data_IF_218419879730
#
_entry.id   IF_218419879730
#
_cell.length_a   1.000
_cell.length_b   1.000
_cell.length_c   1.000
_cell.angle_alpha   90.00
_cell.angle_beta   90.00
_cell.angle_gamma   90.00
#
_symmetry.space_group_name_H-M   'P 1'
#
loop_
_entity.id
_entity.type
_entity.pdbx_description
1 polymer ?
#
# COMPACT_ATOMS: atom_id res chain seq x y z
N UNK A 1 -24.77 -41.37 59.98
CA UNK A 1 -24.95 -41.46 58.73
C UNK A 1 -23.77 -40.76 57.87
N UNK A 2 -22.65 -41.26 57.53
CA UNK A 2 -22.15 -40.08 57.04
C UNK A 2 -21.76 -40.19 55.75
N UNK A 3 -22.32 -39.55 55.15
CA UNK A 3 -22.07 -39.43 53.44
C UNK A 3 -21.05 -38.56 53.10
N UNK A 4 -19.62 -39.21 52.69
CA UNK A 4 -18.68 -39.13 51.93
C UNK A 4 -18.57 -37.66 51.53
N UNK A 5 -17.48 -36.70 51.74
CA UNK A 5 -17.18 -35.63 51.65
C UNK A 5 -15.86 -35.22 50.42
N UNK A 6 -15.68 -36.59 49.85
CA UNK A 6 -14.80 -36.89 49.05
C UNK A 6 -14.87 -36.12 47.18
N UNK A 7 -15.85 -36.39 46.74
CA UNK A 7 -16.85 -36.20 45.67
C UNK A 7 -16.71 -34.22 45.42
N UNK A 8 -17.40 -33.56 46.67
CA UNK A 8 -17.49 -32.69 46.50
C UNK A 8 -16.43 -31.82 45.67
N UNK A 9 -14.92 -32.17 46.43
CA UNK A 9 -13.61 -31.16 45.63
C UNK A 9 -13.29 -31.90 44.56
N UNK A 10 -13.74 -33.13 44.28
CA UNK A 10 -13.17 -33.38 42.90
C UNK A 10 -14.39 -32.61 41.71
N UNK A 11 -15.65 -32.68 42.21
CA UNK A 11 -16.27 -31.77 41.50
C UNK A 11 -16.01 -29.86 41.05
N UNK A 12 -15.91 -30.11 42.48
CA UNK A 12 -15.33 -28.30 42.70
C UNK A 12 -14.54 -28.24 41.41
N UNK A 13 -12.82 -28.96 42.05
CA UNK A 13 -12.14 -28.46 40.68
C UNK A 13 -12.52 -28.94 39.09
N UNK A 14 -13.35 -29.87 38.84
CA UNK A 14 -13.62 -30.29 37.77
C UNK A 14 -14.26 -28.58 37.21
N UNK A 15 -15.17 -28.49 37.95
CA UNK A 15 -15.86 -27.38 37.68
C UNK A 15 -15.29 -26.00 37.14
N UNK A 16 -14.21 -25.88 37.98
CA UNK A 16 -13.15 -24.85 37.89
C UNK A 16 -12.60 -24.56 37.17
N UNK A 17 -12.06 -25.91 36.44
CA UNK A 17 -10.63 -26.10 35.35
C UNK A 17 -11.76 -26.01 34.00
N UNK A 18 -13.25 -26.54 34.12
CA UNK A 18 -13.92 -26.32 32.94
C UNK A 18 -14.25 -24.70 32.89
N UNK A 19 -14.64 -24.25 33.85
CA UNK A 19 -14.86 -22.35 34.05
C UNK A 19 -13.68 -22.25 33.26
N UNK A 20 -12.00 -22.67 33.76
CA UNK A 20 -11.29 -21.92 32.94
C UNK A 20 -10.56 -21.88 32.07
N UNK A 21 -11.10 -23.32 31.10
CA UNK A 21 -10.97 -23.38 29.58
C UNK A 21 -11.97 -22.63 29.08
N UNK A 22 -13.50 -22.53 29.37
CA UNK A 22 -14.66 -21.99 29.10
C UNK A 22 -13.65 -20.01 28.71
N UNK A 23 -13.07 -19.80 30.00
CA UNK A 23 -12.29 -18.34 30.01
C UNK A 23 -11.80 -18.54 28.87
N UNK A 24 -10.84 -19.57 28.89
CA UNK A 24 -9.71 -19.54 27.85
C UNK A 24 -9.96 -19.35 26.27
N UNK A 25 -11.27 -20.20 26.36
CA UNK A 25 -11.82 -20.46 25.36
C UNK A 25 -11.99 -19.13 24.39
N UNK A 26 -12.94 -18.37 25.11
CA UNK A 26 -13.39 -17.32 24.81
C UNK A 26 -12.64 -16.11 25.09
N UNK A 27 -11.19 -16.13 25.57
CA UNK A 27 -10.40 -15.42 24.85
C UNK A 27 -9.18 -15.86 23.79
N UNK A 28 -9.26 -16.96 23.46
CA UNK A 28 -8.44 -17.07 22.44
C UNK A 28 -9.35 -17.85 21.15
N UNK A 29 -11.08 -16.91 21.08
CA UNK A 29 -11.87 -16.95 20.20
C UNK A 29 -12.22 -15.49 20.37
N UNK A 30 -11.88 -14.83 20.85
CA UNK A 30 -11.95 -13.16 20.54
C UNK A 30 -10.65 -12.87 19.79
N UNK A 31 -9.89 -13.66 19.33
CA UNK A 31 -9.13 -13.73 18.35
C UNK A 31 -9.56 -12.90 17.30
N UNK A 32 -10.74 -12.76 16.82
CA UNK A 32 -11.47 -12.00 16.07
C UNK A 32 -11.02 -10.14 16.88
N UNK A 33 -10.87 -10.14 17.49
CA UNK A 33 -11.02 -9.07 18.23
C UNK A 33 -9.34 -8.28 18.46
N UNK A 34 -8.47 -9.50 18.97
CA UNK A 34 -7.40 -9.31 19.05
C UNK A 34 -6.23 -8.69 17.58
N UNK A 35 -6.90 -9.67 16.63
CA UNK A 35 -6.26 -9.62 14.62
C UNK A 35 -7.13 -8.78 14.56
N UNK A 36 -7.98 -8.41 14.46
CA UNK A 36 -8.67 -6.80 13.97
C UNK A 36 -7.80 -6.13 13.88
N UNK A 37 -7.51 -5.96 15.52
CA UNK A 37 -6.90 -4.83 16.26
C UNK A 37 -5.17 -4.66 15.97
N UNK A 38 -4.92 -5.73 15.49
CA UNK A 38 -3.14 -5.43 15.11
C UNK A 38 -3.52 -4.97 13.05
N UNK A 39 -4.07 -6.03 12.59
CA UNK A 39 -4.69 -5.75 11.29
C UNK A 39 -5.22 -4.25 11.18
N UNK A 40 -5.97 -3.55 11.70
CA UNK A 40 -6.29 -2.40 11.60
C UNK A 40 -5.16 -1.23 11.52
N UNK A 41 -4.32 -1.56 12.89
CA UNK A 41 -2.72 -0.63 13.25
C UNK A 41 -1.66 -0.64 11.59
N UNK A 42 -1.82 -1.86 11.26
CA UNK A 42 -1.12 -2.41 10.36
C UNK A 42 -2.02 -1.17 8.60
N UNK A 43 -2.86 -1.20 8.55
CA UNK A 43 -4.02 -0.88 7.86
C UNK A 43 -3.51 1.21 7.99
N UNK A 44 -3.56 1.34 9.26
CA UNK A 44 -2.96 3.07 9.54
C UNK A 44 -1.81 3.27 9.03
N UNK A 45 -0.80 2.20 9.39
CA UNK A 45 0.71 2.37 8.92
C UNK A 45 0.83 2.58 7.36
N UNK A 46 0.05 1.61 6.79
CA UNK A 46 -0.09 1.39 5.42
C UNK A 46 -0.36 2.58 4.44
N UNK A 47 -1.92 3.61 4.77
CA UNK A 47 -2.49 4.41 4.71
C UNK A 47 -1.28 5.64 4.99
N UNK A 48 -1.22 5.30 5.99
CA UNK A 48 0.10 6.85 6.54
C UNK A 48 1.26 7.01 4.99
N UNK A 49 1.80 5.88 5.13
CA UNK A 49 2.99 5.63 4.28
C UNK A 49 2.43 6.07 2.87
N UNK A 50 1.26 5.82 2.83
CA UNK A 50 0.61 6.54 1.11
C UNK A 50 0.40 7.46 0.95
N UNK A 51 -0.12 8.48 2.11
CA UNK A 51 -0.10 9.73 2.20
C UNK A 51 1.54 9.90 2.08
N UNK A 52 2.07 10.20 2.56
CA UNK A 52 3.79 10.64 2.22
C UNK A 52 4.37 10.24 1.27
N UNK A 53 3.85 8.94 0.71
CA UNK A 53 4.59 8.67 -0.94
C UNK A 53 3.72 9.74 -1.76
N UNK A 54 2.28 10.34 -1.68
CA UNK A 54 1.73 11.03 -2.82
C UNK A 54 1.94 12.43 -2.41
N UNK A 55 2.19 12.74 -0.92
CA UNK A 55 2.71 14.47 -0.73
C UNK A 55 4.08 14.78 -1.39
N UNK A 56 5.01 13.73 -1.11
CA UNK A 56 6.58 13.77 -1.83
C UNK A 56 6.21 13.88 -3.53
N UNK A 57 4.67 13.13 -4.41
CA UNK A 57 4.36 13.06 -5.96
C UNK A 57 4.15 14.71 -6.00
N UNK A 58 3.32 15.05 -4.95
CA UNK A 58 2.62 16.68 -5.52
C UNK A 58 3.85 17.68 -5.21
N UNK A 59 4.85 17.39 -4.34
CA UNK A 59 6.04 18.41 -3.95
C UNK A 59 6.54 18.49 -4.78
N UNK A 60 6.88 17.17 -6.17
CA UNK A 60 7.59 17.08 -7.32
C UNK A 60 7.63 17.62 -8.04
N UNK A 61 5.93 17.20 -8.47
CA UNK A 61 5.22 17.60 -9.76
C UNK A 61 5.02 19.31 -9.49
N UNK A 62 4.57 20.09 -8.36
CA UNK A 62 4.76 21.37 -8.27
C UNK A 62 5.98 22.08 -8.45
N UNK A 63 7.06 21.65 -7.98
CA UNK A 63 8.13 22.01 -8.48
C UNK A 63 8.03 21.97 -9.98
N UNK A 64 8.03 20.99 -10.91
CA UNK A 64 8.09 20.77 -12.29
C UNK A 64 7.15 21.89 -12.63
N UNK A 65 5.97 21.85 -12.49
CA UNK A 65 5.25 23.04 -12.67
C UNK A 65 6.03 24.43 -12.83
N UNK A 66 6.55 24.74 -11.68
CA UNK A 66 6.50 26.19 -11.19
C UNK A 66 8.21 26.56 -12.23
N UNK A 67 8.96 25.44 -12.28
CA UNK A 67 10.07 25.39 -13.73
C UNK A 67 8.97 25.54 -14.84
N UNK A 68 8.40 25.10 -15.21
CA UNK A 68 7.61 24.70 -16.76
C UNK A 68 7.20 26.30 -16.88
N UNK A 69 6.53 26.81 -15.62
CA UNK A 69 6.31 28.04 -15.62
C UNK A 69 7.26 29.59 -16.03
N UNK A 70 8.25 29.30 -15.25
CA UNK A 70 9.02 30.43 -14.74
C UNK A 70 10.28 30.59 -16.24
N UNK A 71 9.95 29.00 -17.30
CA UNK A 71 10.90 29.61 -18.44
C UNK A 71 10.40 29.48 -19.13
N UNK A 72 9.75 30.37 -20.04
CA UNK A 72 8.90 30.30 -20.91
C UNK A 72 9.59 29.47 -22.54
N UNK A 73 11.09 29.47 -22.35
CA UNK A 73 11.67 29.11 -23.96
C UNK A 73 12.00 27.71 -23.34
N UNK A 74 11.58 26.95 -22.01
CA UNK A 74 11.69 25.63 -22.16
C UNK A 74 10.33 24.90 -22.49
N UNK A 75 9.42 25.37 -22.19
CA UNK A 75 8.02 25.42 -22.30
C UNK A 75 7.76 25.31 -24.03
N UNK A 76 8.22 26.49 -24.98
CA UNK A 76 8.45 26.49 -26.39
C UNK A 76 9.94 25.68 -27.28
N UNK A 77 10.34 24.89 -26.12
CA UNK A 77 11.22 23.43 -26.78
C UNK A 77 10.80 22.54 -26.34
N UNK A 78 9.61 22.23 -25.91
CA UNK A 78 8.89 21.17 -24.94
C UNK A 78 7.46 21.18 -26.36
N UNK A 79 7.10 22.45 -26.70
CA UNK A 79 6.55 22.28 -27.27
C UNK A 79 6.35 21.83 -28.97
N UNK A 80 7.23 22.33 -29.50
CA UNK A 80 8.41 22.65 -30.67
C UNK A 80 8.68 20.71 -31.00
N UNK A 81 9.33 20.34 -29.97
CA UNK A 81 9.37 18.56 -30.11
C UNK A 81 8.12 17.67 -30.20
N UNK A 82 7.38 17.78 -29.49
CA UNK A 82 5.95 17.36 -29.00
C UNK A 82 5.43 17.98 -30.97
N UNK A 83 5.55 18.84 -31.32
CA UNK A 83 4.57 19.49 -32.61
C UNK A 83 5.46 19.02 -33.87
N UNK A 84 7.08 18.41 -33.49
CA UNK A 84 8.21 18.17 -34.72
C UNK A 84 8.65 19.42 -35.68
N UNK A 85 8.10 20.43 -34.74
CA UNK A 85 8.56 22.07 -35.10
C UNK A 85 10.12 22.65 -34.99
N UNK A 86 10.91 22.72 -36.14
CA UNK A 86 12.20 23.00 -35.49
C UNK A 86 12.71 24.65 -35.87
N UNK A 87 13.41 25.31 -35.52
CA UNK A 87 13.45 26.75 -35.68
C UNK A 87 14.38 26.69 -36.69
N UNK A 88 14.77 27.90 -37.91
CA UNK A 88 15.85 27.73 -38.41
C UNK A 88 17.50 27.70 -38.32
N UNK A 89 17.89 26.65 -38.78
CA UNK A 89 18.95 26.41 -38.67
C UNK A 89 19.32 25.20 -37.30
N UNK A 90 17.73 24.47 -37.07
CA UNK A 90 17.91 22.77 -36.12
C UNK A 90 17.57 22.32 -37.36
N UNK A 91 17.83 20.73 -37.06
CA UNK A 91 17.69 19.80 -37.84
C UNK A 91 16.85 18.40 -37.03
N UNK A 92 15.33 18.17 -37.75
CA UNK A 92 14.93 17.50 -36.50
C UNK A 92 15.35 15.82 -37.42
N UNK A 93 16.00 15.12 -36.54
CA UNK A 93 15.96 13.74 -36.69
C UNK A 93 14.99 12.77 -36.50
N UNK A 94 14.32 12.05 -37.43
CA UNK A 94 13.48 11.52 -37.16
C UNK A 94 14.12 9.93 -37.51
N UNK A 95 14.01 8.76 -36.66
CA UNK A 95 14.33 7.42 -36.61
C UNK A 95 13.64 6.54 -37.66
N UNK A 96 13.90 6.95 -38.92
CA UNK A 96 13.13 5.68 -39.60
C UNK A 96 13.51 4.19 -39.15
N UNK A 97 12.94 3.43 -38.61
CA UNK A 97 13.27 2.25 -38.88
C UNK A 97 13.14 1.79 -40.24
N UNK A 98 14.36 1.43 -40.88
CA UNK A 98 14.50 0.64 -42.12
C UNK A 98 13.65 -0.55 -42.27
N UNK A 99 12.65 -0.06 -43.21
CA UNK A 99 11.37 -1.14 -43.84
C UNK A 99 12.44 -1.88 -43.77
N UNK A 100 11.93 -3.20 -42.54
CA UNK A 100 12.88 -4.97 -43.00
C UNK A 100 12.69 -5.23 -43.90
N UNK A 101 14.06 -5.52 -44.75
CA UNK A 101 14.24 -6.00 -45.57
C UNK A 101 13.43 -7.63 -45.33
N UNK A 102 12.72 -7.73 -46.47
CA UNK A 102 11.06 -8.68 -46.69
C UNK A 102 11.29 -9.80 -45.14
N UNK A 103 10.55 -9.89 -44.44
CA UNK A 103 10.42 -10.82 -43.93
C UNK A 103 9.44 -11.71 -45.13
N UNK A 104 9.97 -12.65 -45.84
CA UNK A 104 9.33 -13.77 -46.18
C UNK A 104 8.66 -14.69 -45.14
N UNK A 105 7.12 -15.25 -45.05
CA UNK A 105 6.85 -16.01 -44.23
C UNK A 105 5.96 -15.62 -43.56
#
# INVERSE_FOLDING_TARGET
MATSGHGDRRSFYITLVAVFVIVVGILVFNRHGFIALAGLRGDVDLMSRRIDSLRIEIDSLESEIERLKSDSLYLERMVREILGWGRPGESIIRFVLPPSAGVPF
#
